data_IF_760277333756
#
_entry.id   IF_760277333756
#
_cell.length_a   1.000
_cell.length_b   1.000
_cell.length_c   1.000
_cell.angle_alpha   90.00
_cell.angle_beta   90.00
_cell.angle_gamma   90.00
#
_symmetry.space_group_name_H-M   'P 1'
#
loop_
_entity.id
_entity.type
_entity.pdbx_description
1 polymer ?
#
# COMPACT_ATOMS: atom_id res chain seq x y z
N UNK A 1 17.33 -0.78 -19.50
CA UNK A 1 17.03 -0.60 -18.10
C UNK A 1 16.14 -0.28 -18.22
N UNK A 2 15.30 0.64 -18.92
CA UNK A 2 14.02 1.43 -19.20
C UNK A 2 13.19 0.80 -18.81
N UNK A 3 12.71 -0.51 -19.25
CA UNK A 3 11.43 -1.26 -19.42
C UNK A 3 11.21 -1.76 -17.93
N UNK A 4 11.92 -2.19 -16.88
CA UNK A 4 12.18 -2.58 -15.66
C UNK A 4 11.57 -1.44 -14.63
N UNK A 5 12.47 -0.06 -14.89
CA UNK A 5 11.38 0.83 -14.25
C UNK A 5 9.99 1.37 -14.39
N UNK A 6 9.64 0.80 -15.74
CA UNK A 6 8.05 1.69 -15.83
C UNK A 6 7.19 0.40 -15.27
N UNK A 7 7.92 -1.13 -15.18
CA UNK A 7 7.14 -2.10 -14.83
C UNK A 7 6.89 -2.05 -13.17
N UNK A 8 7.95 -1.06 -12.38
CA UNK A 8 7.81 -1.16 -10.80
C UNK A 8 7.13 -0.09 -10.95
N UNK A 9 7.03 0.73 -11.62
CA UNK A 9 6.19 2.30 -11.50
C UNK A 9 4.61 1.96 -11.67
N UNK A 10 4.34 0.48 -12.54
CA UNK A 10 3.16 0.18 -12.74
C UNK A 10 2.57 -0.84 -11.73
N UNK A 11 3.57 -1.34 -11.35
CA UNK A 11 2.99 -2.32 -10.24
C UNK A 11 3.14 -1.40 -8.65
N UNK A 12 3.90 -0.33 -8.69
CA UNK A 12 3.53 0.40 -7.43
C UNK A 12 1.89 1.41 -7.10
N UNK A 13 1.96 1.50 -8.91
CA UNK A 13 0.14 2.06 -8.44
C UNK A 13 -0.86 1.75 -8.22
N UNK A 14 -0.74 0.43 -8.94
CA UNK A 14 -1.54 -1.39 -8.67
C UNK A 14 -1.76 -1.47 -6.82
N UNK A 15 -0.78 -1.30 -6.21
CA UNK A 15 -0.97 -1.83 -5.11
C UNK A 15 -1.12 -0.79 -4.36
N UNK A 16 -0.87 -0.06 -4.85
CA UNK A 16 -1.18 1.60 -4.26
C UNK A 16 -2.87 1.24 -4.36
N UNK A 17 -3.91 1.86 -5.18
CA UNK A 17 -4.89 1.32 -5.30
C UNK A 17 -5.54 0.63 -4.87
N UNK A 18 -4.85 -0.71 -4.59
CA UNK A 18 -5.72 -1.94 -4.14
C UNK A 18 -6.03 -1.76 -2.82
N UNK A 19 -4.72 -1.24 -2.08
CA UNK A 19 -4.41 -1.08 -0.50
C UNK A 19 -5.66 -0.03 0.02
N UNK A 20 -5.86 1.42 -1.12
CA UNK A 20 -6.48 2.49 -0.82
C UNK A 20 -7.73 1.65 -0.62
N UNK A 21 -8.33 1.32 -2.25
CA UNK A 21 -10.03 0.91 -2.35
C UNK A 21 -9.86 -0.01 -0.97
N UNK A 22 -9.77 -0.98 -0.71
CA UNK A 22 -9.52 -2.04 0.11
C UNK A 22 -9.53 -1.29 1.54
N UNK A 23 -9.04 -0.09 1.62
CA UNK A 23 -9.16 -0.07 2.93
C UNK A 23 -10.52 1.48 3.19
N UNK A 24 -10.91 1.90 2.09
CA UNK A 24 -12.55 2.36 2.02
C UNK A 24 -13.41 1.55 2.55
N UNK A 25 -13.15 0.56 1.71
CA UNK A 25 -14.39 -1.26 2.10
C UNK A 25 -14.47 -1.27 3.58
N UNK A 26 -12.90 -1.89 4.06
CA UNK A 26 -13.03 -2.70 5.11
C UNK A 26 -13.26 -1.56 6.58
N UNK A 27 -13.36 -0.25 6.56
CA UNK A 27 -13.48 1.03 7.43
C UNK A 27 -14.56 0.73 8.48
N UNK A 28 -15.41 0.18 7.84
CA UNK A 28 -16.70 -0.65 8.73
C UNK A 28 -16.50 -1.29 9.89
N UNK A 29 -15.58 -2.54 9.47
CA UNK A 29 -15.63 -3.74 10.54
C UNK A 29 -14.09 -3.18 11.46
N UNK A 30 -13.08 -2.96 11.21
CA UNK A 30 -12.02 -2.68 11.98
C UNK A 30 -11.57 -1.55 12.32
N UNK A 31 -11.55 -0.72 13.31
CA UNK A 31 -11.06 0.13 13.56
C UNK A 31 -9.73 0.68 13.76
N UNK A 32 -8.78 -0.44 14.06
CA UNK A 32 -7.39 -0.74 14.08
C UNK A 32 -6.90 -0.87 12.72
N UNK A 33 -7.38 -0.99 12.09
CA UNK A 33 -7.33 -1.36 10.70
C UNK A 33 -6.95 0.39 10.41
N UNK A 34 -7.86 1.13 10.34
CA UNK A 34 -7.76 2.46 9.79
C UNK A 34 -6.42 3.34 11.07
N UNK A 35 -5.44 2.72 12.16
CA UNK A 35 -5.02 3.89 12.61
C UNK A 35 -3.72 3.18 12.48
N UNK A 36 -3.29 1.71 12.07
CA UNK A 36 -1.85 1.44 11.35
C UNK A 36 -1.95 1.07 10.19
N UNK A 37 -2.46 0.74 9.23
CA UNK A 37 -2.42 0.30 7.78
C UNK A 37 -2.36 1.69 6.75
N UNK A 38 -3.59 2.31 7.15
CA UNK A 38 -3.83 3.84 6.34
C UNK A 38 -2.33 4.96 6.28
N UNK A 39 -1.81 5.07 7.21
CA UNK A 39 -0.96 6.22 7.18
C UNK A 39 0.77 5.67 6.06
N UNK A 40 0.73 4.43 6.51
CA UNK A 40 1.47 3.00 5.31
C UNK A 40 1.09 3.19 3.75
N UNK A 41 -0.30 3.63 3.88
CA UNK A 41 -0.67 3.48 2.12
C UNK A 41 -0.42 5.43 1.80
N UNK A 42 -0.28 6.56 3.03
CA UNK A 42 -0.09 7.74 2.42
C UNK A 42 1.23 7.94 2.10
N UNK A 43 2.30 7.20 3.08
CA UNK A 43 3.63 7.41 2.65
C UNK A 43 4.54 7.00 1.68
N UNK A 44 3.42 5.45 1.30
CA UNK A 44 3.76 5.11 0.07
C UNK A 44 3.30 5.89 -1.32
N UNK A 45 2.65 6.86 -1.09
CA UNK A 45 2.27 7.61 -2.43
C UNK A 45 3.05 8.80 -2.27
N UNK A 46 3.55 9.16 -1.35
CA UNK A 46 4.30 10.08 -0.57
C UNK A 46 6.12 10.07 -1.56
N UNK A 47 6.30 8.54 -1.46
CA UNK A 47 7.30 8.18 -1.76
C UNK A 47 7.11 7.92 -3.60
N UNK A 48 6.23 8.41 -4.32
CA UNK A 48 5.95 8.22 -5.11
C UNK A 48 6.49 9.30 -6.14
N UNK A 49 6.04 10.20 -5.27
CA UNK A 49 6.65 11.76 -5.97
C UNK A 49 7.87 12.10 -5.79
N UNK A 50 9.23 11.10 -4.86
CA UNK A 50 10.03 11.04 -5.24
C UNK A 50 10.77 10.27 -6.34
N UNK A 51 10.07 9.07 -6.76
CA UNK A 51 10.51 8.39 -7.71
C UNK A 51 10.88 6.83 -7.01
N UNK A 52 10.83 6.99 -5.64
CA UNK A 52 10.78 5.65 -4.55
C UNK A 52 10.26 4.71 -4.96
N UNK A 53 9.86 4.24 -6.25
CA UNK A 53 8.54 3.43 -6.10
C UNK A 53 8.98 1.97 -5.69
N UNK A 54 10.36 1.73 -5.63
CA UNK A 54 10.04 -0.04 -5.11
C UNK A 54 9.94 0.13 -3.72
N UNK A 55 10.05 1.21 -2.65
CA UNK A 55 10.16 1.53 -1.42
C UNK A 55 8.58 1.35 -1.31
N UNK A 56 8.17 2.22 -2.13
CA UNK A 56 6.31 2.14 -2.17
C UNK A 56 5.61 0.78 -2.21
N UNK A 57 6.62 -0.28 -2.97
CA UNK A 57 6.15 -1.35 -3.28
C UNK A 57 6.19 -2.23 -1.88
N UNK A 58 7.33 -2.20 -1.27
CA UNK A 58 7.94 -2.56 -0.31
C UNK A 58 7.09 -2.37 0.98
N UNK A 59 6.70 -1.22 1.44
CA UNK A 59 5.36 -0.66 2.18
C UNK A 59 4.23 -1.24 1.97
N UNK A 60 3.42 -1.39 0.55
CA UNK A 60 2.43 -1.84 -0.06
C UNK A 60 2.22 -3.93 0.70
N UNK A 61 3.22 -4.52 0.29
CA UNK A 61 3.04 -5.53 1.02
C UNK A 61 3.21 -6.20 2.29
N UNK A 62 4.11 -4.89 2.76
CA UNK A 62 3.86 -4.65 4.65
C UNK A 62 2.38 -4.15 4.98
N UNK A 63 1.81 -3.14 4.44
CA UNK A 63 0.42 -2.80 4.52
C UNK A 63 -0.89 -4.16 4.60
N UNK A 64 -0.73 -4.98 3.35
CA UNK A 64 -1.35 -6.12 2.89
C UNK A 64 -0.79 -6.75 4.39
N UNK A 65 0.44 -7.36 4.52
CA UNK A 65 0.69 -8.57 5.76
C UNK A 65 -0.01 -7.90 7.07
N UNK A 66 0.15 -6.29 7.46
CA UNK A 66 -0.59 -5.86 8.78
C UNK A 66 -2.03 -6.02 8.71
N UNK A 67 -2.76 -5.99 7.17
CA UNK A 67 -3.91 -6.22 7.13
C UNK A 67 -4.41 -7.84 7.25
N UNK A 68 -3.52 -8.74 6.86
CA UNK A 68 -3.72 -10.14 7.40
C UNK A 68 -4.00 -10.63 8.75
N UNK A 69 -2.79 -9.97 9.16
CA UNK A 69 -2.40 -10.54 10.51
C UNK A 69 -3.42 -9.69 11.57
N UNK A 70 -3.74 -8.64 11.00
CA UNK A 70 -5.29 -8.05 12.00
C UNK A 70 -6.34 -8.33 11.93
N UNK A 71 -6.45 -9.20 10.73
CA UNK A 71 -8.42 -9.84 9.98
C UNK A 71 -8.20 -10.83 10.97
N UNK A 72 -7.15 -11.56 11.14
CA UNK A 72 -7.20 -13.45 11.79
C UNK A 72 -7.58 -13.51 13.23
N UNK A 73 -6.98 -12.44 14.28
CA UNK A 73 -7.08 -12.15 15.30
C UNK A 73 -8.52 -11.04 15.62
#
# INVERSE_FOLDING_TARGET
MKNRTEIIKWIARILISHNFIFAIIIRSKVNEYYFEGFPLILLAIWLTWYNKYLLSILLMLLCLITFYMNWIN
#
